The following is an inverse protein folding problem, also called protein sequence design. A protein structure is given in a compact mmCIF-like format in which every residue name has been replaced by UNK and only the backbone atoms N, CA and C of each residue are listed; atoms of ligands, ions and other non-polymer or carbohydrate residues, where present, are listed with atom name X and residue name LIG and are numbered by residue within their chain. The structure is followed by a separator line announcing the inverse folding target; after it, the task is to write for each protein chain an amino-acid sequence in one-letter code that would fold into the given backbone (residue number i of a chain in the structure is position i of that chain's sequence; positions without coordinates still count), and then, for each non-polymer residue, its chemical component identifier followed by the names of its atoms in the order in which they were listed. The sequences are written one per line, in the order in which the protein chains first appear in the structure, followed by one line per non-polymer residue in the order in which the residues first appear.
data_IF_807255958664
#
_entry.id   IF_807255958664
#
_cell.length_a   1.000
_cell.length_b   1.000
_cell.length_c   1.000
_cell.angle_alpha   90.00
_cell.angle_beta   90.00
_cell.angle_gamma   90.00
#
_symmetry.space_group_name_H-M   'P 1'
#
loop_
_entity.id
_entity.type
_entity.pdbx_description
1 polymer ?
#
# COMPACT_ATOMS: atom_id res chain seq x y z
N UNK A 1 -22.52 -26.50 -4.62
CA UNK A 1 -22.58 -25.61 -3.51
C UNK A 1 -21.01 -24.52 -3.59
N UNK A 2 -20.94 -23.32 -3.82
CA UNK A 2 -19.40 -22.50 -4.03
C UNK A 2 -18.99 -22.73 -2.24
N UNK A 3 -17.85 -23.16 -1.80
CA UNK A 3 -17.25 -22.83 -0.64
C UNK A 3 -17.49 -21.83 -0.05
N UNK A 4 -17.71 -21.94 1.35
CA UNK A 4 -18.20 -20.75 2.26
C UNK A 4 -16.74 -19.97 2.00
N UNK A 5 -16.98 -18.48 2.29
CA UNK A 5 -15.44 -17.44 2.60
C UNK A 5 -14.61 -18.02 3.40
N UNK A 6 -14.84 -18.51 4.62
CA UNK A 6 -14.80 -18.68 5.86
C UNK A 6 -13.75 -19.88 5.84
N UNK A 7 -13.84 -21.18 5.01
CA UNK A 7 -12.82 -22.18 4.27
C UNK A 7 -11.64 -21.68 3.44
N UNK A 8 -10.59 -22.48 3.61
CA UNK A 8 -9.51 -22.36 3.26
C UNK A 8 -9.54 -21.58 1.39
N UNK A 9 -10.06 -23.09 1.03
CA UNK A 9 -10.72 -23.29 -0.66
C UNK A 9 -11.66 -21.98 -1.04
N UNK A 10 -12.78 -20.81 -0.04
CA UNK A 10 -13.05 -20.41 -0.32
C UNK A 10 -12.37 -18.85 -0.59
N UNK A 11 -11.22 -19.34 0.82
CA UNK A 11 -10.07 -17.75 0.70
C UNK A 11 -9.35 -17.80 -0.01
N UNK A 12 -8.92 -18.88 -0.44
CA UNK A 12 -8.18 -18.99 -2.30
C UNK A 12 -9.11 -18.28 -3.46
N UNK A 13 -10.22 -18.59 -3.46
CA UNK A 13 -11.37 -18.65 -4.68
C UNK A 13 -11.49 -16.53 -4.17
N UNK A 14 -12.03 -16.37 -2.76
CA UNK A 14 -11.82 -14.62 -2.90
C UNK A 14 -10.56 -13.93 -3.38
N UNK A 15 -9.45 -14.25 -3.26
CA UNK A 15 -8.43 -13.75 -3.20
C UNK A 15 -7.73 -13.65 -4.96
N UNK A 16 -8.34 -14.83 -5.49
CA UNK A 16 -8.57 -15.18 -6.66
C UNK A 16 -9.45 -13.90 -7.43
N UNK A 17 -10.75 -14.38 -7.30
CA UNK A 17 -11.64 -13.01 -7.43
C UNK A 17 -11.13 -12.26 -7.41
N UNK A 18 -10.52 -11.52 -6.52
CA UNK A 18 -9.35 -9.71 -5.96
C UNK A 18 -11.11 -9.30 -6.19
N UNK A 19 -12.38 -9.34 -5.51
CA UNK A 19 -13.56 -8.63 -5.05
C UNK A 19 -13.45 -8.04 -3.86
N UNK A 20 -13.02 -6.69 -4.25
CA UNK A 20 -13.49 -6.09 -2.55
C UNK A 20 -14.75 -5.50 -2.30
N UNK A 21 -14.91 -6.00 -1.07
CA UNK A 21 -16.42 -5.07 -0.38
C UNK A 21 -16.32 -4.17 0.35
N UNK A 22 -16.55 -2.90 -0.19
CA UNK A 22 -16.74 -1.63 1.00
C UNK A 22 -17.98 -1.09 1.24
N UNK A 23 -18.77 -1.98 0.85
CA UNK A 23 -20.43 -1.66 1.20
C UNK A 23 -20.65 -2.03 2.47
N UNK A 24 -20.40 -3.34 3.24
CA UNK A 24 -20.65 -4.01 4.24
C UNK A 24 -19.83 -3.18 5.72
N UNK A 25 -20.98 -3.10 6.62
CA UNK A 25 -20.06 -2.87 7.97
C UNK A 25 -18.93 -3.36 8.34
N UNK A 26 -17.74 -2.78 8.89
CA UNK A 26 -17.68 -0.87 8.73
C UNK A 26 -17.46 -0.12 7.67
N UNK A 27 -17.26 -0.97 6.82
CA UNK A 27 -16.81 0.03 5.22
C UNK A 27 -17.54 1.63 5.39
N UNK A 28 -18.58 1.63 4.63
CA UNK A 28 -19.34 2.93 4.70
C UNK A 28 -18.77 3.93 5.15
N UNK A 29 -18.46 3.55 6.74
CA UNK A 29 -17.81 5.02 7.96
C UNK A 29 -16.76 5.12 7.23
N UNK A 30 -15.65 4.26 6.98
CA UNK A 30 -14.05 4.49 6.18
C UNK A 30 -14.24 5.68 5.12
N UNK A 31 -13.35 6.78 5.12
CA UNK A 31 -12.89 7.12 3.97
C UNK A 31 -12.97 7.01 2.73
N UNK A 32 -13.42 7.54 1.55
CA UNK A 32 -12.62 6.87 0.21
C UNK A 32 -11.44 6.85 -0.16
N UNK A 33 -11.00 8.07 0.21
CA UNK A 33 -9.60 7.94 -0.19
C UNK A 33 -8.50 6.68 0.66
N UNK A 34 -9.02 6.31 1.62
CA UNK A 34 -8.37 4.61 2.39
C UNK A 34 -8.82 3.77 1.62
N UNK A 35 -10.62 4.00 1.04
CA UNK A 35 -10.61 2.53 0.25
C UNK A 35 -10.37 2.86 -1.16
N UNK A 36 -9.63 3.45 -1.59
CA UNK A 36 -9.15 4.28 -3.53
C UNK A 36 -7.72 3.41 -2.69
N UNK A 37 -6.77 3.69 -1.85
CA UNK A 37 -5.56 3.03 -1.44
C UNK A 37 -5.64 1.75 -1.45
N UNK A 38 -6.65 1.10 -0.59
CA UNK A 38 -6.89 -0.15 -0.48
C UNK A 38 -7.05 -0.76 -2.36
N UNK A 39 -7.69 -0.41 -3.41
CA UNK A 39 -8.19 -0.75 -4.20
C UNK A 39 -6.91 -1.05 -4.76
N UNK A 40 -5.92 0.04 -4.87
CA UNK A 40 -4.37 0.22 -5.86
C UNK A 40 -3.72 -0.74 -5.39
N UNK A 41 -3.56 -0.80 -4.08
CA UNK A 41 -2.79 -1.73 -3.41
C UNK A 41 -2.90 -3.31 -3.60
N UNK A 42 -4.12 -3.44 -3.96
CA UNK A 42 -4.97 -4.80 -3.60
C UNK A 42 -4.87 -5.49 -5.12
N UNK A 43 -4.42 -4.52 -6.36
CA UNK A 43 -4.41 -4.52 -7.68
C UNK A 43 -4.43 -6.29 -7.77
N UNK A 44 -4.76 -6.92 -8.81
CA UNK A 44 -3.92 -8.27 -9.14
C UNK A 44 -3.53 -7.76 -10.18
N UNK A 45 -3.29 -7.05 -11.28
CA UNK A 45 -2.05 -6.47 -11.70
C UNK A 45 -0.85 -6.39 -11.36
N UNK A 46 0.15 -6.91 -11.26
CA UNK A 46 1.41 -6.60 -10.16
C UNK A 46 2.08 -5.27 -11.22
N UNK A 47 1.57 -4.93 -12.28
CA UNK A 47 2.12 -3.96 -13.30
C UNK A 47 1.77 -2.38 -12.85
N UNK A 48 -0.09 -2.69 -12.23
CA UNK A 48 -0.56 -1.51 -11.34
C UNK A 48 -0.86 -1.52 -10.45
N UNK A 49 0.07 -2.40 -9.75
CA UNK A 49 -0.40 -2.45 -7.83
C UNK A 49 0.48 -1.40 -7.81
N UNK A 50 0.22 -0.63 -6.69
CA UNK A 50 1.33 0.04 -6.02
C UNK A 50 2.36 -0.08 -5.03
N UNK A 51 3.40 0.27 -5.31
CA UNK A 51 4.54 -0.33 -5.32
C UNK A 51 4.48 0.39 -3.17
N UNK A 52 5.39 -0.44 -2.27
CA UNK A 52 5.44 0.23 -0.78
C UNK A 52 6.03 1.27 -1.17
N UNK A 53 6.61 1.77 -2.26
CA UNK A 53 7.65 3.36 -2.26
C UNK A 53 6.20 4.63 -2.70
N UNK A 54 5.47 3.89 -3.52
CA UNK A 54 4.10 4.57 -3.99
C UNK A 54 3.47 4.80 -2.74
N UNK A 55 2.98 4.43 -2.12
CA UNK A 55 2.09 4.25 -0.96
C UNK A 55 2.25 5.23 0.00
N UNK A 56 4.11 5.21 0.43
CA UNK A 56 4.66 5.93 0.95
C UNK A 56 4.73 7.34 0.59
N UNK A 57 5.08 7.56 -0.45
CA UNK A 57 5.55 8.63 -1.27
C UNK A 57 4.45 9.74 -1.52
N UNK A 58 3.28 8.97 -2.16
CA UNK A 58 2.17 9.14 -2.36
C UNK A 58 1.60 10.42 -1.57
N UNK A 59 1.87 9.69 -0.09
CA UNK A 59 0.99 10.30 1.33
C UNK A 59 1.29 11.78 1.08
N UNK A 60 3.17 11.50 1.14
CA UNK A 60 3.90 12.63 1.24
C UNK A 60 3.89 13.58 0.03
N UNK A 61 3.47 13.82 -1.21
CA UNK A 61 3.43 14.52 -2.34
C UNK A 61 2.92 16.15 -1.85
N UNK A 62 1.60 15.90 -0.69
CA UNK A 62 1.44 17.66 -0.38
C UNK A 62 2.40 18.17 0.30
N UNK A 63 3.27 17.07 1.11
CA UNK A 63 4.38 17.48 1.99
C UNK A 63 5.62 17.85 1.62
N UNK A 64 5.67 17.13 0.67
CA UNK A 64 7.00 17.56 -0.67
C UNK A 64 7.19 17.98 -1.56
N UNK A 65 6.02 19.06 -1.91
CA UNK A 65 6.06 20.56 -2.07
C UNK A 65 6.21 21.37 -1.06
N UNK A 66 5.27 21.25 -0.08
CA UNK A 66 6.00 22.05 1.07
C UNK A 66 7.25 21.81 0.88
N UNK A 67 7.86 20.92 1.90
CA UNK A 67 9.24 20.54 1.85
C UNK A 67 10.04 21.11 0.99
N UNK A 68 10.11 21.02 -0.29
CA UNK A 68 10.71 21.15 -1.35
C UNK A 68 10.35 22.84 -1.24
N UNK A 69 9.70 23.32 -1.21
CA UNK A 69 9.60 24.76 -1.30
C UNK A 69 10.30 25.31 -0.14
N UNK A 70 10.19 24.69 1.01
CA UNK A 70 11.15 25.38 2.35
C UNK A 70 12.48 24.59 2.39
N UNK A 71 12.91 24.01 1.50
CA UNK A 71 14.50 23.46 1.74
C UNK A 71 14.73 23.77 0.25
N UNK A 72 14.35 24.65 -0.40
CA UNK A 72 15.61 25.63 -1.52
C UNK A 72 16.50 26.01 -1.16
N UNK A 73 17.37 25.69 0.21
CA UNK A 73 18.48 26.09 0.71
C UNK A 73 19.50 25.14 1.04
N UNK A 74 19.04 23.64 1.06
CA UNK A 74 20.08 23.34 1.30
C UNK A 74 20.69 22.18 0.67
N UNK A 75 21.75 22.15 0.25
CA UNK A 75 22.75 21.48 -0.96
C UNK A 75 22.33 19.58 -0.33
N UNK A 76 21.55 19.38 -1.57
CA UNK A 76 21.71 17.56 -1.31
C UNK A 76 21.68 16.73 -0.66
N UNK A 77 21.30 16.38 0.21
CA UNK A 77 21.47 15.03 0.69
C UNK A 77 20.55 14.27 0.25
N UNK A 78 21.33 13.50 -1.09
CA UNK A 78 20.91 12.49 -2.19
C UNK A 78 20.43 11.53 -1.88
N UNK A 79 20.25 11.40 -0.14
CA UNK A 79 19.53 9.69 0.56
C UNK A 79 18.99 9.96 1.52
N UNK A 80 17.29 10.69 0.91
CA UNK A 80 16.39 9.87 1.88
C UNK A 80 16.13 8.26 1.80
N UNK A 81 17.06 7.64 1.63
CA UNK A 81 16.43 6.03 1.93
C UNK A 81 16.53 6.34 3.03
N UNK A 82 15.26 5.65 3.63
CA UNK A 82 15.04 5.17 4.28
C UNK A 82 16.03 4.28 5.17
N UNK A 83 17.03 3.70 5.60
CA UNK A 83 17.77 3.07 5.54
C UNK A 83 17.15 1.34 5.99
N UNK A 84 16.41 0.81 5.82
CA UNK A 84 15.69 -0.17 6.49
C UNK A 84 16.71 -1.21 7.24
N UNK A 85 18.33 -0.71 6.67
CA UNK A 85 19.45 -2.25 7.34
C UNK A 85 19.12 -1.19 9.14
N UNK A 86 18.74 -2.31 9.94
CA UNK A 86 18.02 -2.43 10.93
C UNK A 86 17.12 -2.41 11.58
N UNK A 87 16.21 -2.52 10.74
CA UNK A 87 14.59 -3.02 11.23
C UNK A 87 14.75 -4.75 11.28
N UNK A 88 14.37 -4.88 12.91
CA UNK A 88 14.93 -6.30 13.58
C UNK A 88 13.92 -6.98 12.07
N UNK A 89 13.18 -7.05 11.54
CA UNK A 89 12.12 -8.09 10.85
C UNK A 89 12.62 -7.92 9.35
N UNK A 90 13.33 -7.28 9.13
CA UNK A 90 14.07 -7.18 7.32
C UNK A 90 15.26 -7.98 7.31
N UNK A 91 15.45 -9.18 7.34
CA UNK A 91 16.63 -10.25 7.09
C UNK A 91 16.87 -9.85 5.44
N UNK A 92 17.72 -9.26 5.04
CA UNK A 92 18.31 -9.57 3.17
C UNK A 92 17.19 -10.11 2.43
N UNK A 93 16.41 -9.31 1.50
CA UNK A 93 16.19 -9.63 0.29
C UNK A 93 15.42 -10.23 -0.59
N UNK A 94 15.13 -11.48 0.50
CA UNK A 94 14.08 -12.51 -0.18
C UNK A 94 12.90 -12.45 0.64
N UNK A 95 11.90 -12.05 -0.09
CA UNK A 95 10.03 -11.78 0.15
C UNK A 95 9.85 -13.51 -0.62
N UNK A 96 9.65 -14.45 0.60
CA UNK A 96 8.94 -15.89 0.13
C UNK A 96 7.76 -15.02 -0.27
#
# INVERSE_FOLDING_TARGET
MLPSPETEQGIFQEIFLGKLDFQSEPWPSISDSAKDLIRKMLDKNPKTRLTAHDVLCDNYHDLYEYLHNYWKGVESCGTCVVSVSGHPWIVDGNIA
#
